data_IF_716489817242
#
_entry.id   IF_716489817242
#
_cell.length_a   1.000
_cell.length_b   1.000
_cell.length_c   1.000
_cell.angle_alpha   90.00
_cell.angle_beta   90.00
_cell.angle_gamma   90.00
#
_symmetry.space_group_name_H-M   'P 1'
#
loop_
_entity.id
_entity.type
_entity.pdbx_description
1 polymer ?
#
# COMPACT_ATOMS: atom_id res chain seq x y z
N UNK A 1 2.37 16.24 2.67
CA UNK A 1 2.58 15.67 1.53
C UNK A 1 1.91 14.59 2.01
N UNK A 2 1.51 13.69 1.21
CA UNK A 2 1.43 12.03 0.64
C UNK A 2 2.78 11.71 0.63
N UNK A 3 3.32 10.74 1.12
CA UNK A 3 4.59 10.24 1.01
C UNK A 3 4.87 8.59 0.55
N UNK A 4 3.85 7.84 1.39
CA UNK A 4 3.85 6.77 0.86
C UNK A 4 1.82 5.75 1.29
N UNK A 5 2.03 4.62 0.31
CA UNK A 5 0.44 4.06 0.64
C UNK A 5 0.68 2.86 0.93
N UNK A 6 0.38 1.95 2.00
CA UNK A 6 -0.03 0.81 1.76
C UNK A 6 -1.40 0.28 2.46
N UNK A 7 -2.04 -0.92 1.57
CA UNK A 7 -2.92 -1.72 1.89
C UNK A 7 -2.89 -3.31 2.00
N UNK A 8 -3.78 -3.88 3.30
CA UNK A 8 -3.75 -5.04 3.63
C UNK A 8 -4.83 -5.48 4.46
N UNK A 9 -5.56 -6.37 4.08
CA UNK A 9 -6.49 -7.22 4.71
C UNK A 9 -6.51 -7.10 5.76
N UNK A 10 -7.46 -6.92 6.67
CA UNK A 10 -7.58 -6.65 8.64
C UNK A 10 -7.79 -8.23 8.76
N UNK A 11 -8.45 -9.22 8.29
CA UNK A 11 -8.34 -10.74 8.64
C UNK A 11 -7.01 -11.14 9.30
N UNK A 12 -5.88 -11.04 8.31
CA UNK A 12 -4.67 -11.40 8.48
C UNK A 12 -3.29 -10.66 7.96
N UNK A 13 -4.23 -9.59 7.83
CA UNK A 13 -2.60 -9.16 7.37
C UNK A 13 -1.67 -8.49 6.31
N UNK A 14 -2.62 -9.61 5.40
CA UNK A 14 -1.84 -9.80 4.02
C UNK A 14 -1.78 -8.83 3.22
N UNK A 15 -0.56 -8.06 3.04
CA UNK A 15 -0.56 -7.13 1.80
C UNK A 15 -1.21 -7.31 0.60
N UNK A 16 -2.09 -6.25 -0.12
CA UNK A 16 -2.48 -6.41 -1.22
C UNK A 16 -2.59 -5.39 -2.09
N UNK A 17 -1.46 -4.21 -2.18
CA UNK A 17 -1.40 -3.45 -2.79
C UNK A 17 -0.27 -2.45 -1.81
N UNK A 18 0.78 -2.03 -2.18
CA UNK A 18 1.62 -0.72 -2.08
C UNK A 18 2.06 0.16 -2.73
N UNK A 19 2.36 1.40 -2.45
CA UNK A 19 2.42 2.28 -3.87
C UNK A 19 4.08 2.07 -3.70
N UNK A 20 4.45 2.25 -5.26
CA UNK A 20 5.98 2.30 -5.36
C UNK A 20 6.88 3.70 -4.92
N UNK A 21 7.81 3.92 -4.54
CA UNK A 21 8.31 4.94 -3.25
C UNK A 21 9.63 5.48 -4.60
N UNK A 22 10.25 6.48 -4.45
CA UNK A 22 11.49 6.64 -4.55
C UNK A 22 12.58 6.09 -3.36
N UNK A 23 13.68 6.36 -4.15
CA UNK A 23 14.85 5.21 -3.00
C UNK A 23 15.07 6.07 -2.06
N UNK A 24 15.21 7.27 -2.17
CA UNK A 24 15.50 8.65 -1.26
C UNK A 24 14.12 8.45 -0.23
N UNK A 25 13.03 8.60 -0.63
CA UNK A 25 11.57 8.19 0.34
C UNK A 25 11.72 6.90 0.68
N UNK A 26 12.41 5.98 0.26
CA UNK A 26 11.94 4.76 0.93
C UNK A 26 12.92 4.00 2.17
N UNK A 27 14.40 4.78 1.72
CA UNK A 27 15.38 4.67 3.10
C UNK A 27 14.83 5.72 4.02
N UNK A 28 13.86 6.85 3.83
CA UNK A 28 14.05 7.91 4.76
C UNK A 28 12.47 7.10 5.71
N UNK A 29 11.84 6.27 4.87
CA UNK A 29 10.34 5.77 5.66
C UNK A 29 10.29 4.71 6.32
N UNK A 30 11.58 3.98 6.37
CA UNK A 30 12.06 2.34 6.63
C UNK A 30 11.44 2.00 7.18
N UNK A 31 11.63 3.19 8.82
CA UNK A 31 11.31 2.74 9.96
C UNK A 31 9.31 2.85 10.12
N UNK A 32 9.06 4.16 9.71
CA UNK A 32 7.57 4.14 9.37
C UNK A 32 6.71 2.81 8.84
N UNK A 33 7.46 2.31 7.53
CA UNK A 33 7.63 1.35 7.15
C UNK A 33 7.03 0.07 7.91
N UNK A 34 7.65 -0.25 8.98
CA UNK A 34 8.19 -1.25 9.75
C UNK A 34 6.79 -1.18 10.95
N UNK A 35 6.46 0.21 11.59
CA UNK A 35 6.04 0.73 12.29
C UNK A 35 4.32 0.38 11.47
N UNK A 36 3.70 0.59 10.37
CA UNK A 36 2.75 0.15 9.56
C UNK A 36 2.46 -0.92 9.36
N UNK A 37 3.49 -2.61 9.22
CA UNK A 37 3.53 -3.69 8.78
C UNK A 37 3.18 -3.81 10.67
N UNK A 38 3.32 -3.24 11.73
CA UNK A 38 2.97 -3.84 12.91
C UNK A 38 1.77 -3.33 13.14
N UNK A 39 0.91 -2.33 12.91
CA UNK A 39 0.16 -1.73 13.38
C UNK A 39 -1.02 -2.84 12.56
N UNK A 40 -0.72 -3.10 11.41
CA UNK A 40 -1.58 -3.92 10.54
C UNK A 40 -1.64 -5.37 11.22
N UNK A 41 -1.03 -5.87 12.08
CA UNK A 41 -0.66 -6.99 12.65
C UNK A 41 -1.51 -6.58 14.01
N UNK A 42 -1.40 -5.57 14.51
CA UNK A 42 -2.24 -5.13 15.88
C UNK A 42 -3.69 -4.43 15.86
N UNK A 43 -4.55 -4.36 14.51
CA UNK A 43 -5.65 -3.86 13.98
C UNK A 43 -6.47 -5.20 13.97
N UNK A 44 -7.42 -4.77 15.37
CA UNK A 44 -8.33 -5.84 15.80
C UNK A 44 -9.86 -6.02 14.72
N UNK A 45 -10.57 -7.07 15.20
CA UNK A 45 -12.10 -6.73 14.32
C UNK A 45 -12.55 -5.91 15.47
N UNK A 46 -11.98 -5.22 16.32
CA UNK A 46 -12.76 -4.22 16.94
C UNK A 46 -11.92 -2.82 17.50
N UNK A 47 -10.96 -2.71 16.41
CA UNK A 47 -10.45 -1.13 16.27
C UNK A 47 -10.89 -0.32 15.31
N UNK A 48 -11.32 0.94 15.76
CA UNK A 48 -11.48 2.22 15.39
C UNK A 48 -11.53 2.22 13.81
N UNK A 49 -12.92 2.38 12.86
CA UNK A 49 -12.39 2.00 11.68
C UNK A 49 -11.66 3.30 11.25
N UNK A 50 -11.54 4.58 11.52
CA UNK A 50 -10.08 5.99 11.38
C UNK A 50 -9.47 6.29 12.22
N UNK A 51 -8.23 5.80 12.47
CA UNK A 51 -6.98 6.72 13.13
C UNK A 51 -6.31 7.00 12.66
N UNK A 52 -5.51 8.55 13.38
CA UNK A 52 -4.22 8.93 13.34
C UNK A 52 -3.28 8.32 14.08
N UNK A 53 -2.12 8.47 13.86
CA UNK A 53 -0.91 7.77 14.28
C UNK A 53 0.40 8.45 14.46
N UNK A 54 0.64 9.01 15.28
CA UNK A 54 1.50 10.09 15.55
C UNK A 54 2.80 8.92 15.80
N UNK A 55 3.89 9.07 14.79
CA UNK A 55 5.23 8.37 14.62
C UNK A 55 6.42 9.61 15.06
N UNK A 56 6.83 9.74 16.14
CA UNK A 56 8.36 11.13 15.95
C UNK A 56 7.46 11.81 15.53
N UNK A 57 8.78 12.87 14.80
CA UNK A 57 8.32 14.21 15.13
C UNK A 57 8.21 14.63 13.54
N UNK A 58 8.08 13.76 12.56
CA UNK A 58 8.50 14.06 10.97
C UNK A 58 7.37 13.58 10.38
N UNK A 59 6.80 12.38 10.43
CA UNK A 59 5.69 12.31 9.45
C UNK A 59 4.43 11.54 11.14
N UNK A 60 3.41 11.10 10.01
CA UNK A 60 2.40 10.70 10.72
C UNK A 60 1.52 9.33 9.93
N UNK A 61 0.99 8.87 10.50
CA UNK A 61 0.63 7.41 9.74
C UNK A 61 -1.19 7.73 9.69
N UNK A 62 -1.93 7.94 8.97
CA UNK A 62 -3.49 7.79 8.86
C UNK A 62 -3.74 6.23 8.42
N UNK A 63 -5.03 5.69 9.48
CA UNK A 63 -5.29 4.46 8.61
C UNK A 63 -6.95 4.67 8.39
N UNK A 64 -7.35 3.81 7.81
CA UNK A 64 -9.15 3.77 7.17
C UNK A 64 -9.42 2.22 7.29
N UNK A 65 -10.04 2.10 7.65
CA UNK A 65 -10.76 0.70 7.18
C UNK A 65 -12.17 0.67 6.18
N UNK A 66 -12.21 0.16 5.75
CA UNK A 66 -13.37 -0.01 4.54
C UNK A 66 -13.32 -1.36 3.73
N UNK A 67 -14.24 -2.34 4.25
CA UNK A 67 -15.88 -1.32 4.13
C UNK A 67 -15.83 -2.17 6.16
N UNK A 68 -16.53 -1.20 6.52
CA UNK A 68 -17.10 -1.19 7.98
C UNK A 68 -17.99 -2.81 8.24
N UNK A 69 -17.99 -3.63 9.08
CA UNK A 69 -17.07 -3.60 10.16
C UNK A 69 -15.76 -4.05 10.03
N UNK A 70 -15.00 -4.03 11.13
CA UNK A 70 -13.23 -4.65 10.68
C UNK A 70 -13.61 -6.21 10.99
N UNK A 71 -14.21 -6.53 11.25
CA UNK A 71 -14.26 -7.92 11.47
C UNK A 71 -14.96 -9.10 10.09
N UNK A 72 -15.11 -8.17 9.18
CA UNK A 72 -15.48 -8.91 7.85
C UNK A 72 -14.39 -9.33 7.03
N UNK A 73 -14.42 -10.49 6.39
CA UNK A 73 -13.66 -10.91 5.51
C UNK A 73 -12.89 -10.51 4.43
N UNK A 74 -13.68 -9.29 4.09
CA UNK A 74 -13.20 -8.83 2.67
C UNK A 74 -12.88 -7.09 3.26
N UNK A 75 -12.82 -7.05 4.94
CA UNK A 75 -12.14 -5.69 5.21
C UNK A 75 -11.14 -5.43 4.91
N UNK A 76 -10.89 -4.13 4.60
CA UNK A 76 -9.46 -3.39 4.38
C UNK A 76 -8.92 -2.50 4.95
N UNK A 77 -7.72 -2.99 5.36
CA UNK A 77 -6.79 -1.30 5.77
C UNK A 77 -6.09 -0.49 4.98
N UNK A 78 -6.46 0.72 4.65
CA UNK A 78 -5.31 1.50 3.88
C UNK A 78 -4.90 2.21 4.88
N UNK A 79 -4.02 2.26 4.79
CA UNK A 79 -2.36 3.25 5.69
C UNK A 79 -2.23 4.09 4.35
N UNK A 80 -1.53 5.96 4.92
CA UNK A 80 -0.89 6.57 4.38
C UNK A 80 -0.16 6.96 5.57
N UNK A 81 1.33 7.11 5.09
CA UNK A 81 1.97 7.97 5.11
C UNK A 81 2.14 9.67 4.93
N UNK A 82 2.26 10.80 6.06
CA UNK A 82 2.15 11.63 5.31
C UNK A 82 3.13 12.47 6.55
N UNK A 83 4.00 13.89 5.40
CA UNK A 83 4.30 14.64 6.54
C UNK A 83 3.79 15.39 7.96
N UNK A 84 3.93 15.43 8.50
CA UNK A 84 3.34 15.85 10.52
C UNK A 84 2.52 17.00 9.94
N UNK A 85 2.67 17.90 9.23
CA UNK A 85 2.25 19.33 8.46
C UNK A 85 1.09 19.17 7.74
N UNK A 86 0.87 18.20 7.13
CA UNK A 86 -0.16 17.70 6.02
C UNK A 86 -1.27 17.88 6.63
N UNK A 87 -2.17 18.26 6.10
CA UNK A 87 -4.29 18.38 6.83
C UNK A 87 -4.54 16.91 7.37
N UNK A 88 -5.17 16.97 8.15
CA UNK A 88 -5.54 15.43 8.50
C UNK A 88 -6.89 14.74 7.40
N UNK A 89 -7.58 16.55 7.31
CA UNK A 89 -8.93 16.13 6.36
C UNK A 89 -8.41 15.48 4.95
N UNK A 90 -6.99 16.33 4.42
CA UNK A 90 -6.86 15.64 3.06
C UNK A 90 -6.53 14.24 3.30
N UNK A 91 -5.69 13.59 3.87
CA UNK A 91 -5.24 12.83 4.16
C UNK A 91 -6.58 11.28 4.33
N UNK A 92 -7.84 11.38 5.48
CA UNK A 92 -8.46 10.72 4.91
C UNK A 92 -9.49 10.79 3.70
N UNK A 93 -9.65 12.16 3.45
CA UNK A 93 -10.26 12.32 1.66
C UNK A 93 -9.45 11.39 0.32
N UNK A 94 -7.82 11.22 1.03
CA UNK A 94 -7.01 10.47 0.03
C UNK A 94 -7.96 8.97 0.52
N UNK A 95 -7.51 8.54 1.27
CA UNK A 95 -7.81 7.19 1.53
C UNK A 95 -9.26 6.89 1.04
N UNK A 96 -10.20 7.30 1.78
CA UNK A 96 -11.33 6.96 0.97
C UNK A 96 -11.85 7.25 -0.81
N UNK A 97 -11.11 7.88 -1.46
CA UNK A 97 -11.02 8.06 -2.61
C UNK A 97 -10.38 6.55 -3.02
N UNK A 98 -9.19 5.92 -2.18
CA UNK A 98 -8.91 4.73 -2.38
C UNK A 98 -9.18 3.58 -1.79
N UNK A 99 -9.90 4.04 -0.97
CA UNK A 99 -11.61 3.07 -0.33
C UNK A 99 -12.53 2.27 -1.64
N UNK A 100 -12.69 3.85 -2.02
CA UNK A 100 -13.90 3.41 -3.04
C UNK A 100 -13.51 2.88 -4.34
N UNK A 101 -12.55 3.33 -4.48
CA UNK A 101 -12.09 3.23 -6.26
C UNK A 101 -11.81 1.13 -5.80
N UNK A 102 -10.77 0.94 -4.89
CA UNK A 102 -10.30 -0.19 -4.36
C UNK A 102 -11.23 -1.06 -4.34
N UNK A 103 -12.38 -1.22 -3.69
CA UNK A 103 -13.81 -2.16 -3.60
C UNK A 103 -14.61 -2.31 -4.63
N UNK A 104 -14.62 -0.40 -5.41
CA UNK A 104 -15.39 -1.13 -6.82
C UNK A 104 -14.54 -1.74 -7.74
N UNK A 105 -13.10 -1.95 -7.84
CA UNK A 105 -12.37 -2.72 -8.48
C UNK A 105 -12.15 -4.47 -8.24
N UNK A 106 -12.01 -3.80 -6.79
CA UNK A 106 -11.55 -5.89 -6.17
C UNK A 106 -11.93 -6.11 -5.26
N UNK A 107 -13.23 -5.53 -4.57
CA UNK A 107 -13.88 -5.69 -3.48
C UNK A 107 -14.13 -7.37 -3.49
N UNK A 108 -15.41 -8.27 -4.59
CA UNK A 108 -15.34 -9.19 -4.59
C UNK A 108 -14.22 -9.72 -4.28
N UNK A 109 -12.96 -10.09 -4.90
CA UNK A 109 -11.93 -10.86 -4.87
C UNK A 109 -10.77 -10.84 -3.06
N UNK A 110 -11.32 -9.50 -2.92
CA UNK A 110 -10.68 -9.34 -1.29
C UNK A 110 -10.58 -10.78 -0.37
N UNK A 111 -12.14 -11.06 -0.31
CA UNK A 111 -12.12 -11.47 0.76
C UNK A 111 -12.12 -13.35 0.56
N UNK A 112 -11.28 -13.55 -0.41
CA UNK A 112 -10.66 -14.63 -1.17
C UNK A 112 -9.68 -15.00 0.21
N UNK A 113 -9.55 -16.07 0.59
CA UNK A 113 -8.51 -17.10 1.30
C UNK A 113 -7.00 -17.51 0.56
N UNK A 114 -7.34 -17.90 -0.47
CA UNK A 114 -5.77 -18.31 -1.15
C UNK A 114 -5.08 -17.12 -2.11
N UNK A 115 -5.48 -15.47 -1.57
CA UNK A 115 -4.67 -14.65 -2.22
C UNK A 115 -3.31 -14.59 -1.75
N UNK A 116 -2.27 -14.41 -3.08
CA UNK A 116 -0.78 -14.38 -2.89
C UNK A 116 -0.31 -12.87 -2.16
N UNK A 117 0.51 -12.66 -1.62
CA UNK A 117 0.79 -11.29 -1.20
C UNK A 117 0.74 -10.71 -2.14
N UNK A 118 0.41 -8.99 -2.22
CA UNK A 118 0.35 -8.07 -3.24
C UNK A 118 -0.07 -8.09 -4.49
N UNK A 119 -1.46 -9.07 -4.05
CA UNK A 119 -2.43 -9.73 -5.20
C UNK A 119 -2.40 -8.23 -6.39
N UNK A 120 -2.87 -7.36 -5.93
CA UNK A 120 -3.58 -6.30 -6.86
C UNK A 120 -2.56 -4.91 -6.54
N UNK A 121 -1.12 -5.62 -7.11
CA UNK A 121 -0.27 -4.64 -7.64
C UNK A 121 -0.60 -3.47 -8.91
N UNK A 122 -1.33 -3.78 -9.50
CA UNK A 122 -1.79 -2.74 -10.50
C UNK A 122 -2.74 -1.90 -10.12
N UNK A 123 -2.63 -1.87 -9.06
CA UNK A 123 -3.67 -0.78 -8.49
C UNK A 123 -2.43 0.44 -7.76
N UNK A 124 -1.40 0.47 -7.57
CA UNK A 124 -0.59 1.26 -7.42
C UNK A 124 -0.52 2.35 -8.98
N UNK A 125 -0.93 2.05 -10.36
CA UNK A 125 -1.40 2.96 -11.11
C UNK A 125 -2.41 4.35 -10.70
N UNK A 126 -3.51 3.49 -9.90
CA UNK A 126 -3.88 4.48 -9.45
C UNK A 126 -3.58 5.44 -7.92
N UNK A 127 -3.30 4.33 -7.32
CA UNK A 127 -2.41 5.17 -6.15
C UNK A 127 -1.91 6.66 -6.30
N UNK A 128 -0.77 6.47 -7.51
CA UNK A 128 0.09 7.08 -7.72
C UNK A 128 -0.44 8.34 -8.40
N UNK A 129 -1.20 8.49 -9.47
CA UNK A 129 -2.49 9.19 -9.84
C UNK A 129 -3.12 10.15 -8.85
N UNK A 130 -3.83 9.58 -7.64
CA UNK A 130 -4.23 10.02 -6.50
C UNK A 130 -3.35 10.86 -5.94
N UNK A 131 -2.30 10.39 -5.56
CA UNK A 131 -1.03 10.90 -4.32
C UNK A 131 -0.13 12.16 -5.40
N UNK A 132 -0.53 11.82 -6.61
CA UNK A 132 -0.06 13.55 -7.31
C UNK A 132 -1.01 14.53 -7.31
N UNK A 133 -2.17 14.35 -7.36
CA UNK A 133 -3.04 15.33 -6.99
C UNK A 133 -3.59 15.45 -5.84
N UNK A 134 -3.17 15.08 -4.53
CA UNK A 134 -2.85 15.55 -3.50
C UNK A 134 -1.83 15.80 -2.71
N UNK A 135 -0.38 15.74 -3.50
CA UNK A 135 0.70 16.61 -3.03
C UNK A 135 0.85 17.90 -3.11
N UNK A 136 0.02 18.35 -3.51
CA UNK A 136 -0.20 19.75 -4.08
C UNK A 136 -1.20 20.16 -2.69
N UNK A 137 -1.78 20.57 -1.67
CA UNK A 137 -2.74 21.02 -0.73
C UNK A 137 -3.31 22.18 -1.15
N UNK A 138 -3.31 22.87 -1.88
CA UNK A 138 -3.32 23.97 -2.49
C UNK A 138 -4.90 23.39 -3.47
N UNK A 139 -4.26 22.45 -4.49
CA UNK A 139 -5.05 21.63 -5.90
C UNK A 139 -5.91 20.38 -5.39
N UNK A 140 -5.26 20.07 -4.28
CA UNK A 140 -6.44 19.06 -3.04
C UNK A 140 -7.69 19.65 -2.53
N UNK A 141 -7.35 20.97 -2.08
CA UNK A 141 -8.27 21.04 -1.81
C UNK A 141 -9.56 21.91 -2.33
N UNK A 142 -8.97 22.54 -3.63
CA UNK A 142 -9.71 22.87 -4.62
C UNK A 142 -10.71 21.94 -4.72
N UNK A 143 -9.53 20.54 -5.37
CA UNK A 143 -10.30 19.39 -5.99
C UNK A 143 -11.61 18.79 -4.76
N UNK A 144 -11.20 18.72 -3.56
CA UNK A 144 -12.52 18.38 -2.60
C UNK A 144 -13.60 19.65 -2.62
N UNK A 145 -12.62 20.48 -2.57
CA UNK A 145 -14.23 21.32 -2.69
C UNK A 145 -15.23 21.58 -4.12
N UNK A 146 -14.58 21.33 -5.19
CA UNK A 146 -15.49 21.12 -6.36
C UNK A 146 -16.24 19.88 -6.53
N UNK A 147 -15.53 18.56 -5.93
CA UNK A 147 -16.19 17.14 -5.58
C UNK A 147 -17.73 17.68 -4.75
N UNK A 148 -16.78 18.60 -3.66
CA UNK A 148 -18.39 19.23 -2.63
C UNK A 148 -19.06 19.97 -2.83
N UNK A 149 -19.38 20.68 -3.95
CA UNK A 149 -19.88 21.31 -4.40
C UNK A 149 -21.20 21.95 -3.71
N UNK A 150 -20.39 23.28 -3.12
CA UNK A 150 -21.25 24.66 -2.23
C UNK A 150 -22.49 24.12 -1.38
N UNK A 151 -22.13 23.14 -0.57
CA UNK A 151 -23.16 23.07 0.58
C UNK A 151 -22.14 23.22 1.84
N UNK A 152 -21.97 24.13 2.19
CA UNK A 152 -21.81 24.72 3.65
C UNK A 152 -21.87 23.72 5.14
N UNK A 153 -23.06 22.89 4.50
CA UNK A 153 -23.23 21.56 5.39
C UNK A 153 -22.37 20.69 5.58
N UNK A 154 -22.00 20.13 4.46
CA UNK A 154 -21.50 19.30 3.71
C UNK A 154 -19.58 19.54 4.18
N UNK A 155 -19.56 20.56 4.44
CA UNK A 155 -17.91 21.00 4.75
C UNK A 155 -18.37 20.73 6.16
N UNK A 156 -18.75 21.17 6.98
CA UNK A 156 -19.06 21.44 8.20
C UNK A 156 -19.16 19.88 8.94
N UNK A 157 -19.81 18.87 8.20
CA UNK A 157 -19.99 17.25 8.48
C UNK A 157 -18.52 16.76 8.41
N UNK A 158 -18.04 16.90 7.05
CA UNK A 158 -16.64 16.55 7.03
C UNK A 158 -15.74 16.65 7.66
N UNK A 159 -16.08 18.31 8.46
CA UNK A 159 -15.04 18.84 9.22
C UNK A 159 -15.15 18.07 10.79
N UNK A 160 -16.53 17.38 11.14
CA UNK A 160 -16.58 17.13 12.24
C UNK A 160 -16.30 16.11 12.51
N UNK A 161 -16.26 14.65 11.15
CA UNK A 161 -16.21 13.61 11.02
C UNK A 161 -14.49 12.97 11.56
N UNK A 162 -13.94 14.66 10.60
CA UNK A 162 -12.43 14.28 11.14
C UNK A 162 -12.07 14.49 12.70
N UNK A 163 -13.00 15.39 13.64
CA UNK A 163 -12.54 16.00 14.27
C UNK A 163 -12.98 14.85 15.59
N UNK A 164 -13.71 13.55 14.96
CA UNK A 164 -14.00 12.65 16.27
C UNK A 164 -13.30 11.56 15.77
N UNK A 165 -12.01 11.57 14.50
CA UNK A 165 -10.88 10.55 14.61
C UNK A 165 -9.69 10.34 15.21
N UNK A 166 -9.81 9.60 16.41
CA UNK A 166 -8.84 8.84 17.32
C UNK A 166 -7.17 9.19 16.70
N UNK A 167 -6.52 9.98 17.35
CA UNK A 167 -5.16 9.93 17.30
C UNK A 167 -4.64 8.88 18.48
N UNK A 168 -3.51 8.11 18.39
CA UNK A 168 -3.07 7.80 19.23
C UNK A 168 -1.48 7.71 19.06
N UNK A 169 -0.49 7.41 19.59
CA UNK A 169 1.00 7.86 20.06
C UNK A 169 1.49 6.10 19.46
N UNK A 170 2.40 6.59 18.51
CA UNK A 170 2.81 5.11 18.30
C UNK A 170 3.69 4.05 19.44
N UNK A 171 4.24 4.52 19.73
CA UNK A 171 4.96 4.14 21.32
C UNK A 171 3.73 3.68 22.33
N UNK A 172 3.26 4.24 22.38
CA UNK A 172 2.18 3.21 23.14
C UNK A 172 1.47 2.21 22.65
N UNK A 173 0.92 1.98 21.30
CA UNK A 173 0.83 1.27 20.28
C UNK A 173 1.63 -0.13 20.54
N UNK A 174 3.19 0.43 20.64
CA UNK A 174 4.16 -0.59 20.62
C UNK A 174 4.41 -1.24 21.75
N UNK A 175 3.65 -0.17 22.67
CA UNK A 175 4.29 -1.37 24.17
C UNK A 175 2.92 -2.12 24.83
N UNK A 176 2.00 -2.13 24.24
CA UNK A 176 0.74 -2.92 24.69
C UNK A 176 0.99 -4.12 24.13
N UNK A 177 2.14 -4.65 23.92
CA UNK A 177 2.50 -5.71 22.91
C UNK A 177 3.46 -6.93 23.11
N UNK A 178 4.85 -6.04 22.94
CA UNK A 178 6.42 -6.51 22.16
C UNK A 178 7.29 -5.70 22.90
N UNK A 179 8.39 -6.78 23.81
CA UNK A 179 9.49 -5.34 24.41
C UNK A 179 9.79 -4.83 22.88
N UNK A 180 11.10 -3.70 22.50
CA UNK A 180 11.28 -2.47 21.86
C UNK A 180 12.59 -3.36 21.18
N UNK A 181 13.10 -4.62 21.17
CA UNK A 181 14.62 -5.77 20.79
C UNK A 181 13.77 -6.23 19.12
N UNK A 182 12.38 -6.09 19.39
CA UNK A 182 12.21 -7.14 17.96
C UNK A 182 11.82 -6.22 17.11
N UNK A 183 11.89 -5.17 17.20
CA UNK A 183 12.10 -3.90 16.02
C UNK A 183 13.80 -3.64 15.31
N UNK A 184 14.33 -4.03 15.93
CA UNK A 184 15.60 -3.90 15.27
C UNK A 184 15.94 -5.14 14.40
N UNK A 185 15.32 -6.56 14.87
CA UNK A 185 15.30 -7.75 13.72
C UNK A 185 14.54 -7.92 13.17
N UNK A 186 13.07 -6.91 12.89
CA UNK A 186 12.31 -6.87 11.56
C UNK A 186 12.86 -6.01 10.54
N UNK A 187 13.51 -4.99 11.22
CA UNK A 187 15.17 -4.44 10.42
C UNK A 187 15.10 -5.16 9.04
N UNK A 188 16.13 -6.08 9.27
CA UNK A 188 16.67 -6.93 8.18
C UNK A 188 15.64 -7.84 7.30
N UNK A 189 14.19 -7.98 7.92
CA UNK A 189 13.48 -9.04 7.10
C UNK A 189 13.01 -8.39 5.88
N UNK A 190 12.72 -6.91 6.01
CA UNK A 190 11.91 -6.06 5.02
C UNK A 190 13.18 -5.93 3.76
N UNK A 191 14.37 -5.85 3.80
CA UNK A 191 15.26 -6.09 3.13
C UNK A 191 15.44 -7.09 2.32
N UNK A 192 15.13 -8.30 2.96
CA UNK A 192 15.36 -9.54 2.37
C UNK A 192 14.07 -9.86 1.58
N UNK A 193 12.91 -9.48 2.33
CA UNK A 193 11.13 -9.79 1.46
C UNK A 193 11.57 -9.48 0.01
N UNK A 194 11.93 -7.49 0.29
CA UNK A 194 11.87 -7.02 -1.18
C UNK A 194 12.55 -7.67 -2.00
N UNK A 195 13.76 -7.76 -1.56
CA UNK A 195 14.99 -8.44 -2.54
C UNK A 195 14.46 -10.52 -2.94
N UNK A 196 13.71 -10.85 -2.42
CA UNK A 196 12.88 -11.87 -2.91
C UNK A 196 11.86 -11.73 -3.86
N UNK A 197 11.20 -10.85 -3.55
CA UNK A 197 10.08 -10.43 -4.56
C UNK A 197 10.71 -9.89 -5.48
N UNK A 198 11.81 -9.38 -5.51
CA UNK A 198 12.25 -8.70 -6.82
C UNK A 198 12.77 -9.89 -7.89
N UNK A 199 13.29 -10.71 -6.88
CA UNK A 199 14.08 -11.94 -7.62
C UNK A 199 13.37 -12.59 -8.38
N UNK A 200 11.48 -12.70 -7.80
CA UNK A 200 10.63 -14.10 -8.48
C UNK A 200 10.44 -12.89 -9.63
N UNK A 201 10.24 -11.62 -9.43
CA UNK A 201 9.77 -10.84 -10.72
C UNK A 201 10.19 -10.83 -12.19
N UNK A 202 12.21 -11.02 -11.67
CA UNK A 202 12.84 -10.79 -12.60
C UNK A 202 12.80 -12.60 -12.88
N UNK A 203 12.62 -13.40 -12.58
CA UNK A 203 12.48 -14.79 -12.80
C UNK A 203 10.85 -15.18 -13.94
N UNK A 204 10.31 -14.54 -13.42
CA UNK A 204 8.87 -14.54 -14.47
C UNK A 204 9.21 -13.51 -15.70
N UNK A 205 9.90 -13.28 -15.56
CA UNK A 205 10.57 -12.57 -17.12
C UNK A 205 11.47 -12.87 -17.94
N UNK A 206 12.21 -13.59 -17.14
CA UNK A 206 13.39 -14.33 -17.51
C UNK A 206 12.68 -15.74 -18.37
N UNK A 207 11.26 -16.44 -17.52
CA UNK A 207 10.70 -17.49 -18.05
C UNK A 207 9.67 -17.54 -19.38
N UNK A 208 9.53 -16.24 -19.39
CA UNK A 208 8.58 -15.32 -20.23
C UNK A 208 9.28 -15.43 -21.62
N UNK A 209 10.79 -14.95 -21.53
CA UNK A 209 11.63 -14.45 -22.65
C UNK A 209 11.99 -16.04 -23.03
N UNK A 210 12.20 -16.95 -22.18
CA UNK A 210 12.65 -18.27 -22.38
C UNK A 210 11.54 -19.01 -23.56
N UNK A 211 10.40 -18.86 -22.79
CA UNK A 211 9.07 -19.34 -23.93
C UNK A 211 9.20 -18.94 -24.88
N UNK A 212 9.29 -17.79 -25.24
CA UNK A 212 9.50 -16.98 -26.18
C UNK A 212 10.17 -17.16 -27.35
N UNK A 213 11.34 -17.75 -26.80
CA UNK A 213 12.85 -17.67 -27.84
C UNK A 213 13.48 -18.80 -27.76
N UNK A 214 12.83 -20.14 -27.02
CA UNK A 214 13.27 -21.34 -27.31
C UNK A 214 12.73 -21.71 -28.58
N UNK A 215 11.83 -21.41 -28.84
CA UNK A 215 11.06 -22.53 -29.99
C UNK A 215 12.31 -21.57 -31.73
N UNK A 216 12.81 -20.70 -31.30
CA UNK A 216 13.32 -20.04 -32.48
C UNK A 216 14.71 -20.42 -32.80
N UNK A 217 15.39 -20.64 -31.32
CA UNK A 217 16.49 -20.63 -31.20
C UNK A 217 16.56 -22.14 -31.55
N UNK A 218 15.54 -22.96 -31.04
CA UNK A 218 15.85 -24.58 -31.90
C UNK A 218 15.68 -25.17 -33.43
N UNK A 219 14.90 -23.84 -34.05
CA UNK A 219 14.91 -24.53 -35.25
C UNK A 219 16.18 -23.39 -35.94
N UNK A 220 16.61 -22.54 -35.41
CA UNK A 220 18.21 -21.58 -36.18
C UNK A 220 19.12 -23.11 -35.74
N UNK A 221 19.28 -23.87 -34.43
CA UNK A 221 20.42 -24.67 -34.12
C UNK A 221 19.93 -25.95 -35.07
N UNK A 222 18.58 -25.99 -35.76
CA UNK A 222 18.65 -27.51 -36.54
C UNK A 222 18.95 -27.03 -38.11
N UNK A 223 19.03 -25.59 -38.00
CA UNK A 223 19.40 -25.70 -39.44
C UNK A 223 21.03 -25.17 -39.47
N UNK A 224 21.47 -25.01 -38.61
CA UNK A 224 22.92 -24.38 -38.41
C UNK A 224 23.67 -26.32 -38.16
N UNK A 225 22.93 -27.22 -37.56
CA UNK A 225 23.54 -28.63 -37.52
C UNK A 225 23.16 -29.27 -39.02
N UNK A 226 22.60 -29.41 -39.81
CA UNK A 226 22.52 -29.50 -40.83
C UNK A 226 23.41 -29.32 -41.93
N UNK A 227 23.32 -27.85 -41.69
CA UNK A 227 24.77 -27.50 -42.82
C UNK A 227 26.13 -27.24 -42.39
N UNK A 228 26.14 -28.00 -41.10
CA UNK A 228 27.38 -28.49 -40.44
C UNK A 228 27.31 -30.06 -41.14
N UNK A 229 26.67 -30.77 -41.14
CA UNK A 229 26.67 -32.66 -41.14
C UNK A 229 26.51 -32.18 -42.94
N UNK A 230 26.70 -31.17 -43.72
CA UNK A 230 26.50 -31.21 -45.71
C UNK A 230 27.80 -30.53 -45.51
N UNK A 231 28.50 -29.63 -44.84
CA UNK A 231 29.71 -28.96 -45.24
C UNK A 231 31.09 -29.84 -45.16
N UNK A 232 30.83 -30.52 -43.82
CA UNK A 232 31.74 -31.74 -43.00
C UNK A 232 31.63 -33.03 -43.21
#
# INVERSE_FOLDING_TARGET
MVLSTQIARVSDGLPLAQSVDDSAVDSALSEYKQQAKLLFRRISPQAEPRCTIESGPKYTLHYQISPVPAGRPDAVVFLVITDRSYPRKLAFSYLDELAKEFERSYGAQVGQRNLRPFAFVGFDTFMQRTKRLYADTRTAQSAVEEKSGSNLTRLNEDLQDVASVMTKNMEDLLWRGETLDQMSTMSSSLRDESLKYRKAAKQIRIDALIRQYAPIGAVAFLILFVLWIKFF
#
